data_IF_766018630822
#
_entry.id   IF_766018630822
#
_cell.length_a   1.000
_cell.length_b   1.000
_cell.length_c   1.000
_cell.angle_alpha   90.00
_cell.angle_beta   90.00
_cell.angle_gamma   90.00
#
_symmetry.space_group_name_H-M   'P 1'
#
loop_
_entity.id
_entity.type
_entity.pdbx_description
1 polymer ?
#
# COMPACT_ATOMS: atom_id res chain seq x y z
N UNK A 1 -10.39 -7.20 21.09
CA UNK A 1 -11.66 -6.14 20.36
C UNK A 1 -11.27 -4.81 20.77
N UNK A 2 -10.22 -4.57 21.87
CA UNK A 2 -9.75 -3.25 22.39
C UNK A 2 -9.26 -2.44 21.36
N UNK A 3 -9.39 -0.81 21.54
CA UNK A 3 -9.09 0.24 20.61
C UNK A 3 -7.04 0.25 21.19
N UNK A 4 -6.67 1.31 20.47
CA UNK A 4 -5.34 1.28 20.87
C UNK A 4 -4.05 0.34 21.88
N UNK A 5 -4.18 -0.90 20.89
CA UNK A 5 -3.35 -2.25 21.76
C UNK A 5 -2.43 -2.04 20.15
N UNK A 6 -2.28 -1.23 19.44
CA UNK A 6 -0.68 -1.40 18.99
C UNK A 6 0.31 -1.39 20.04
N UNK A 7 1.12 -2.18 19.21
CA UNK A 7 2.81 -2.33 19.60
C UNK A 7 3.64 -0.91 19.07
N UNK A 8 2.75 -0.12 18.06
CA UNK A 8 4.15 0.88 17.49
C UNK A 8 3.78 2.06 18.39
N UNK A 9 3.05 2.21 19.55
CA UNK A 9 3.63 3.43 20.20
C UNK A 9 4.57 3.46 20.79
N UNK A 10 5.61 2.78 21.17
CA UNK A 10 6.99 2.95 21.44
C UNK A 10 7.62 3.68 21.06
N UNK A 11 7.97 5.10 21.11
CA UNK A 11 8.71 6.26 20.91
C UNK A 11 10.12 5.60 19.95
N UNK A 12 10.93 4.92 21.33
CA UNK A 12 12.02 4.48 20.99
C UNK A 12 12.67 3.29 19.94
N UNK A 13 11.92 2.82 19.54
CA UNK A 13 12.26 1.95 18.33
C UNK A 13 11.84 2.70 17.04
N UNK A 14 12.78 2.59 16.13
CA UNK A 14 12.29 3.05 15.10
C UNK A 14 11.67 1.97 13.43
N UNK A 15 10.33 2.17 14.08
CA UNK A 15 9.62 1.15 12.73
C UNK A 15 9.56 2.16 11.22
N UNK A 16 9.70 1.05 10.48
CA UNK A 16 9.03 0.79 9.07
C UNK A 16 7.87 0.57 8.92
N UNK A 17 6.45 1.24 9.39
CA UNK A 17 5.33 0.75 9.84
C UNK A 17 4.36 1.57 9.52
N UNK A 18 3.46 1.07 8.59
CA UNK A 18 2.41 2.22 7.99
C UNK A 18 1.51 2.03 9.05
N UNK A 19 0.61 1.39 9.75
CA UNK A 19 -0.08 1.63 11.35
C UNK A 19 0.41 1.77 12.08
N UNK A 20 0.00 2.90 12.48
CA UNK A 20 0.27 3.37 14.60
C UNK A 20 -0.38 2.65 15.50
N UNK A 21 -1.97 3.29 15.16
CA UNK A 21 -2.60 2.93 16.36
C UNK A 21 -3.36 1.99 16.53
N UNK A 22 -3.33 0.94 15.94
CA UNK A 22 -3.97 -0.52 15.31
C UNK A 22 -5.80 -0.51 15.61
N UNK A 23 -6.03 0.50 14.95
CA UNK A 23 -7.92 0.76 14.80
C UNK A 23 -8.20 -0.08 13.39
N UNK A 24 -7.52 -0.38 12.66
CA UNK A 24 -7.63 -0.43 11.02
C UNK A 24 -9.04 -1.56 10.99
N UNK A 25 -8.01 -2.56 11.78
CA UNK A 25 -8.69 -4.22 12.15
C UNK A 25 -9.50 -3.69 13.15
N UNK A 26 -10.03 -3.09 13.74
CA UNK A 26 -11.33 -2.55 14.81
C UNK A 26 -12.67 -2.53 13.98
N UNK A 27 -12.04 -1.65 12.95
CA UNK A 27 -12.82 -0.61 12.37
C UNK A 27 -13.53 -1.47 11.39
N UNK A 28 -13.20 -2.56 10.47
CA UNK A 28 -13.72 -3.87 9.88
C UNK A 28 -14.53 -4.15 10.48
N UNK A 29 -14.54 -4.66 12.00
CA UNK A 29 -15.26 -5.59 12.83
C UNK A 29 -16.53 -4.70 13.13
N UNK A 30 -16.43 -3.47 13.51
CA UNK A 30 -17.40 -2.18 13.87
C UNK A 30 -18.50 -2.41 12.85
N UNK A 31 -17.80 -1.85 11.39
CA UNK A 31 -18.69 -1.93 10.53
C UNK A 31 -18.96 -3.52 9.46
N UNK A 32 -18.90 -4.78 10.55
CA UNK A 32 -19.42 -6.19 9.99
C UNK A 32 -20.44 -6.79 10.94
N UNK A 33 -21.32 -7.43 10.06
CA UNK A 33 -21.94 -8.17 11.13
C UNK A 33 -21.04 -8.93 12.03
N UNK A 34 -20.42 -9.72 11.20
CA UNK A 34 -19.46 -10.64 11.49
C UNK A 34 -18.56 -10.86 10.72
N UNK A 35 -17.48 -11.10 12.20
CA UNK A 35 -15.79 -11.30 12.05
C UNK A 35 -15.10 -12.27 12.70
N UNK A 36 -14.13 -12.90 12.50
CA UNK A 36 -13.31 -14.24 12.51
C UNK A 36 -11.73 -14.04 13.06
N UNK A 37 -11.11 -14.13 13.71
CA UNK A 37 -9.82 -14.43 13.57
C UNK A 37 -9.27 -15.73 14.17
N UNK A 38 -8.70 -16.02 13.05
CA UNK A 38 -7.99 -17.55 13.40
C UNK A 38 -6.39 -17.60 13.52
N UNK A 39 -5.30 -18.08 14.08
CA UNK A 39 -3.88 -18.10 14.05
C UNK A 39 -3.29 -19.14 14.44
N UNK A 40 -2.23 -19.51 14.16
CA UNK A 40 -1.61 -20.61 14.59
C UNK A 40 -0.24 -20.38 15.01
N UNK A 41 0.18 -20.65 16.18
CA UNK A 41 1.25 -20.73 16.83
C UNK A 41 2.30 -21.56 16.53
N UNK A 42 2.95 -22.17 15.46
CA UNK A 42 3.44 -23.07 15.62
C UNK A 42 4.87 -23.83 16.20
N UNK A 43 5.44 -22.70 17.37
CA UNK A 43 6.20 -22.39 18.36
C UNK A 43 5.16 -23.35 19.65
N UNK A 44 4.27 -22.67 19.81
CA UNK A 44 3.46 -23.79 20.98
C UNK A 44 2.86 -24.29 20.65
N UNK A 45 2.46 -24.56 19.30
CA UNK A 45 1.72 -25.65 19.33
C UNK A 45 0.12 -26.05 18.88
N UNK A 46 -0.31 -24.34 19.22
CA UNK A 46 -1.93 -23.93 19.73
C UNK A 46 -2.23 -23.40 18.24
N UNK A 47 -3.73 -23.50 18.18
CA UNK A 47 -4.61 -22.43 17.11
C UNK A 47 -5.87 -21.56 18.15
N UNK A 48 -5.13 -20.65 17.86
CA UNK A 48 -6.52 -19.63 18.34
C UNK A 48 -7.33 -19.39 17.49
N UNK A 49 -9.11 -19.18 18.00
CA UNK A 49 -10.14 -18.71 17.28
C UNK A 49 -10.57 -17.83 17.61
N UNK A 50 -11.02 -16.89 17.40
CA UNK A 50 -12.06 -16.03 18.37
C UNK A 50 -13.27 -14.82 17.01
N UNK A 51 -14.38 -15.61 17.39
CA UNK A 51 -15.40 -14.69 16.74
C UNK A 51 -16.16 -12.95 17.45
N UNK A 52 -16.39 -12.28 16.48
CA UNK A 52 -16.86 -11.59 17.00
C UNK A 52 -18.64 -11.25 15.94
N UNK A 53 -19.44 -10.55 16.51
CA UNK A 53 -20.85 -9.81 15.96
C UNK A 53 -21.51 -9.11 16.25
N UNK A 54 -22.66 -8.63 15.69
CA UNK A 54 -23.32 -7.34 15.72
C UNK A 54 -22.44 -6.12 15.65
N UNK A 55 -21.16 -6.20 15.12
CA UNK A 55 -20.65 -4.62 14.77
C UNK A 55 -19.49 -4.40 16.09
N UNK A 56 -19.13 -5.60 16.22
CA UNK A 56 -18.11 -5.82 17.37
C UNK A 56 -19.04 -5.72 19.08
N UNK A 57 -20.63 -5.43 18.65
CA UNK A 57 -21.04 -5.66 20.27
C UNK A 57 -21.02 -6.84 21.02
N UNK A 58 -20.99 -8.12 20.35
CA UNK A 58 -20.53 -9.28 21.31
C UNK A 58 -19.15 -9.45 20.39
N UNK A 59 -18.54 -10.07 21.74
CA UNK A 59 -17.25 -10.66 21.88
C UNK A 59 -17.47 -11.91 22.76
N UNK A 60 -17.17 -13.08 21.10
CA UNK A 60 -17.23 -14.63 21.58
C UNK A 60 -15.91 -14.72 22.51
N UNK A 61 -15.87 -15.85 23.29
CA UNK A 61 -14.63 -16.46 23.90
C UNK A 61 -13.85 -17.23 23.09
N UNK A 62 -12.53 -17.18 23.13
CA UNK A 62 -11.80 -17.65 22.30
C UNK A 62 -11.89 -18.82 22.43
N UNK A 63 -11.40 -19.68 21.60
CA UNK A 63 -11.15 -21.39 21.90
C UNK A 63 -9.87 -21.26 21.33
N UNK A 64 -9.09 -21.92 21.97
CA UNK A 64 -7.29 -22.39 21.91
C UNK A 64 -7.84 -24.18 22.23
N UNK A 65 -6.91 -24.68 20.93
CA UNK A 65 -6.68 -25.92 20.63
C UNK A 65 -5.61 -26.13 20.42
N UNK A 66 -4.67 -27.44 20.30
CA UNK A 66 -3.82 -28.16 19.88
C UNK A 66 -3.91 -28.38 18.88
N UNK A 67 -2.92 -27.53 17.70
CA UNK A 67 -2.67 -27.86 16.51
C UNK A 67 -1.03 -28.00 15.76
N UNK A 68 -0.84 -28.78 14.94
CA UNK A 68 0.18 -29.26 14.13
C UNK A 68 0.37 -28.96 12.73
N UNK A 69 0.59 -27.89 12.64
CA UNK A 69 0.33 -27.38 11.22
C UNK A 69 1.03 -26.07 10.73
N UNK A 70 1.77 -25.37 10.02
CA UNK A 70 2.33 -24.91 9.31
C UNK A 70 1.67 -23.24 10.07
N UNK A 71 2.36 -22.15 10.21
CA UNK A 71 1.77 -21.06 10.77
C UNK A 71 1.40 -20.06 9.97
N UNK A 72 0.25 -19.75 10.39
CA UNK A 72 -0.85 -18.54 8.89
C UNK A 72 -1.69 -18.28 10.11
N UNK A 73 -1.90 -16.70 9.64
CA UNK A 73 -3.03 -15.64 10.17
C UNK A 73 -4.28 -15.68 9.07
N UNK A 74 -5.35 -15.80 9.96
CA UNK A 74 -6.76 -16.01 8.56
C UNK A 74 -7.70 -15.00 9.46
N UNK A 75 -7.71 -13.68 9.12
CA UNK A 75 -8.79 -12.59 9.28
C UNK A 75 -10.34 -13.10 7.78
N UNK A 76 -11.62 -13.32 8.57
CA UNK A 76 -12.65 -13.32 7.89
C UNK A 76 -13.79 -12.14 8.42
N UNK A 77 -14.21 -11.24 7.22
CA UNK A 77 -15.49 -11.15 8.03
C UNK A 77 -16.77 -10.63 7.09
N UNK A 78 -17.89 -10.18 7.70
CA UNK A 78 -19.06 -9.95 6.72
C UNK A 78 -19.30 -8.46 6.70
N UNK A 79 -19.27 -7.89 5.49
CA UNK A 79 -19.27 -6.43 6.29
C UNK A 79 -21.03 -6.29 6.41
N UNK A 80 -21.38 -4.72 6.89
CA UNK A 80 -22.57 -4.73 7.07
C UNK A 80 -23.01 -4.01 6.10
N UNK A 81 -23.33 -4.60 5.32
CA UNK A 81 -24.17 -3.26 4.17
C UNK A 81 -25.13 -2.43 4.15
N UNK A 82 -26.52 -2.84 5.35
CA UNK A 82 -27.23 -2.08 5.55
C UNK A 82 -27.06 -0.92 6.36
N UNK A 83 -25.70 -0.79 7.49
CA UNK A 83 -25.44 0.02 8.42
C UNK A 83 -24.32 1.01 7.52
N UNK A 84 -23.42 0.07 6.04
CA UNK A 84 -22.68 1.11 5.32
C UNK A 84 -23.74 2.26 4.44
N UNK A 85 -25.26 1.77 4.39
CA UNK A 85 -25.82 2.07 3.02
C UNK A 85 -25.97 1.95 1.86
N UNK A 86 -25.70 0.45 1.41
CA UNK A 86 -25.45 -0.04 0.17
C UNK A 86 -26.21 -1.09 -0.01
N UNK A 87 -26.18 -1.43 -1.01
CA UNK A 87 -27.10 -3.01 -1.08
C UNK A 87 -25.96 -4.45 -1.31
N UNK A 88 -24.50 -3.94 -1.59
CA UNK A 88 -23.31 -4.73 -1.60
C UNK A 88 -22.42 -4.30 -2.06
N UNK A 89 -21.76 -5.03 -2.73
CA UNK A 89 -20.26 -4.55 -2.85
C UNK A 89 -20.32 -4.86 -4.60
N UNK A 90 -20.11 -3.10 -5.44
CA UNK A 90 -20.80 -2.71 -6.14
C UNK A 90 -18.94 -3.37 -7.02
N UNK A 91 -19.07 -3.39 -8.19
CA UNK A 91 -17.99 -3.66 -9.40
C UNK A 91 -16.58 -2.60 -9.12
N UNK A 92 -16.94 -1.19 -8.80
CA UNK A 92 -15.93 -0.11 -8.48
C UNK A 92 -14.87 -0.48 -7.01
N UNK A 93 -15.67 -1.21 -6.36
CA UNK A 93 -15.45 -1.25 -5.01
C UNK A 93 -14.65 -2.69 -5.23
N UNK A 94 -14.86 -3.48 -5.79
CA UNK A 94 -14.10 -4.67 -6.14
C UNK A 94 -13.25 -4.64 -6.94
N UNK A 95 -13.07 -3.46 -7.86
CA UNK A 95 -12.09 -3.27 -8.50
C UNK A 95 -11.11 -2.26 -7.92
N UNK A 96 -11.40 -1.55 -7.09
CA UNK A 96 -10.80 -1.33 -5.95
C UNK A 96 -9.78 -2.10 -4.99
N UNK A 97 -10.75 -2.96 -4.37
CA UNK A 97 -9.86 -4.26 -3.57
C UNK A 97 -8.60 -4.78 -4.01
N UNK A 98 -9.39 -4.76 -5.59
CA UNK A 98 -8.15 -6.17 -6.53
C UNK A 98 -6.87 -4.89 -7.31
N UNK A 99 -6.96 -3.57 -6.55
CA UNK A 99 -6.17 -2.58 -7.26
C UNK A 99 -5.19 -2.69 -6.10
N UNK A 100 -5.65 -2.69 -4.83
CA UNK A 100 -4.82 -2.57 -3.19
C UNK A 100 -3.98 -4.23 -3.14
N UNK A 101 -4.65 -5.18 -3.64
CA UNK A 101 -4.05 -6.51 -3.68
C UNK A 101 -2.47 -6.15 -5.17
N UNK A 102 -3.03 -5.62 -6.02
CA UNK A 102 -1.58 -5.36 -6.51
C UNK A 102 -1.16 -4.28 -5.91
N UNK A 103 -0.68 -3.06 -5.16
CA UNK A 103 -0.86 -2.10 -4.68
C UNK A 103 0.43 -3.37 -3.69
N UNK A 104 -0.17 -3.65 -2.97
CA UNK A 104 0.98 -4.61 -2.15
C UNK A 104 1.85 -5.55 -2.40
N UNK A 105 1.02 -6.40 -3.53
CA UNK A 105 2.25 -7.04 -4.13
C UNK A 105 3.49 -6.11 -4.92
N UNK A 106 3.21 -5.07 -5.37
CA UNK A 106 3.94 -3.89 -5.58
C UNK A 106 5.47 -3.52 -4.75
N UNK A 107 4.55 -3.15 -3.71
CA UNK A 107 5.37 -2.59 -2.12
C UNK A 107 6.08 -3.59 -1.13
N UNK A 108 5.69 -4.86 -1.58
CA UNK A 108 6.48 -5.92 -0.54
C UNK A 108 7.61 -6.51 -1.33
N UNK A 109 8.23 -7.45 -0.25
CA UNK A 109 9.66 -7.73 -0.74
C UNK A 109 8.98 -9.30 -1.92
N UNK A 110 9.56 -9.22 -2.75
CA UNK A 110 9.47 -10.41 -4.15
C UNK A 110 9.77 -11.96 -3.79
N UNK A 111 9.92 -12.10 -2.55
CA UNK A 111 9.47 -13.48 -1.92
C UNK A 111 8.39 -13.35 -1.26
N UNK A 112 7.83 -12.41 -0.88
CA UNK A 112 6.41 -12.56 -0.61
C UNK A 112 5.64 -12.99 -2.07
N UNK A 113 4.69 -14.30 -1.90
CA UNK A 113 3.93 -14.33 -3.14
C UNK A 113 2.52 -13.82 -2.19
N UNK A 114 1.51 -12.83 -3.20
CA UNK A 114 0.36 -12.24 -2.85
C UNK A 114 -0.73 -13.03 -3.90
N UNK A 115 -1.96 -13.11 -3.37
CA UNK A 115 -3.03 -14.24 -4.46
C UNK A 115 -4.29 -13.12 -4.08
N UNK A 116 -5.06 -13.62 -5.07
CA UNK A 116 -6.22 -13.06 -5.12
C UNK A 116 -7.35 -13.97 -6.02
N UNK A 117 -8.09 -14.11 -5.06
CA UNK A 117 -9.05 -14.95 -5.22
C UNK A 117 -8.48 -16.73 -5.26
N UNK A 118 -7.33 -16.96 -4.54
CA UNK A 118 -6.54 -18.28 -5.13
C UNK A 118 -5.14 -17.42 -5.84
N UNK A 119 -5.76 -17.53 -6.84
CA UNK A 119 -5.02 -16.98 -8.27
C UNK A 119 -3.54 -16.04 -7.81
N UNK A 120 -2.42 -16.25 -8.04
CA UNK A 120 -1.00 -15.71 -7.96
C UNK A 120 -1.50 -13.83 -8.72
N UNK A 121 -0.67 -13.21 -8.20
CA UNK A 121 -1.03 -11.52 -8.36
C UNK A 121 0.13 -11.68 -9.91
N UNK A 122 -0.27 -10.99 -10.56
CA UNK A 122 0.99 -11.38 -11.78
C UNK A 122 2.48 -10.06 -11.49
N UNK A 123 2.15 -9.51 -10.37
CA UNK A 123 3.11 -8.16 -10.08
C UNK A 123 4.08 -8.59 -8.83
N UNK A 124 5.22 -8.81 -8.93
CA UNK A 124 6.27 -9.66 -8.28
C UNK A 124 7.21 -8.20 -7.84
N UNK A 125 6.99 -7.20 -8.32
CA UNK A 125 7.77 -5.95 -7.81
C UNK A 125 7.65 -4.96 -8.42
N UNK A 126 8.44 -3.24 -8.30
CA UNK A 126 7.70 -2.61 -7.73
C UNK A 126 7.96 -1.71 -9.56
N UNK A 127 8.80 -2.52 -10.39
CA UNK A 127 9.04 -2.49 -11.74
C UNK A 127 7.75 -2.74 -12.94
N UNK A 128 7.31 -3.90 -12.40
CA UNK A 128 6.29 -4.28 -12.93
C UNK A 128 4.59 -3.66 -12.68
N UNK A 129 4.18 -3.67 -11.31
CA UNK A 129 3.60 -2.42 -11.19
C UNK A 129 3.50 -1.34 -11.66
N UNK A 130 4.58 -0.59 -12.27
CA UNK A 130 4.93 0.54 -12.86
C UNK A 130 4.07 0.46 -14.54
N UNK A 131 4.81 -1.15 -15.13
CA UNK A 131 4.18 -1.50 -16.50
C UNK A 131 2.44 -2.23 -16.14
N UNK A 132 1.94 -1.79 -15.20
CA UNK A 132 0.57 -1.63 -15.55
C UNK A 132 0.25 -0.35 -16.11
N UNK A 133 0.51 0.83 -15.78
CA UNK A 133 -0.09 1.73 -15.72
C UNK A 133 0.61 2.65 -17.23
N UNK A 134 2.10 2.06 -17.80
CA UNK A 134 2.47 2.75 -18.85
C UNK A 134 2.76 1.98 -20.02
N UNK A 135 2.29 0.34 -19.85
CA UNK A 135 2.84 -0.47 -20.43
C UNK A 135 4.26 -0.98 -20.72
N UNK A 136 5.08 -1.90 -21.30
CA UNK A 136 6.60 -2.44 -21.09
C UNK A 136 7.14 -1.19 -21.50
N UNK A 137 8.85 -1.54 -21.18
CA UNK A 137 9.85 -0.81 -21.09
C UNK A 137 9.76 -0.74 -22.99
N UNK A 138 9.29 -1.30 -23.84
CA UNK A 138 9.76 -1.08 -25.23
C UNK A 138 8.44 -0.56 -25.29
N UNK A 139 7.53 -0.16 -24.94
CA UNK A 139 6.43 0.59 -25.20
C UNK A 139 6.60 1.87 -24.97
N UNK A 140 6.91 2.13 -23.58
CA UNK A 140 7.05 3.07 -23.03
C UNK A 140 8.38 3.45 -22.33
N UNK A 141 9.18 4.99 -23.48
CA UNK A 141 10.46 5.05 -22.33
C UNK A 141 10.28 5.37 -21.08
N UNK A 142 11.08 4.93 -19.87
CA UNK A 142 11.31 5.33 -18.88
C UNK A 142 12.75 5.47 -17.62
N UNK A 143 12.60 6.17 -17.16
CA UNK A 143 14.01 5.81 -15.81
C UNK A 143 13.23 4.90 -15.09
N UNK A 144 14.31 4.04 -14.51
CA UNK A 144 13.92 3.36 -12.89
C UNK A 144 14.84 3.61 -12.54
N UNK A 145 15.13 3.15 -10.74
CA UNK A 145 15.93 3.36 -9.97
C UNK A 145 15.89 3.17 -8.83
N UNK A 146 16.27 2.29 -8.70
CA UNK A 146 16.49 1.28 -6.91
C UNK A 146 17.65 2.59 -6.17
N UNK A 147 17.12 3.65 -5.74
CA UNK A 147 17.97 4.51 -5.23
C UNK A 147 19.05 3.47 -3.66
N UNK A 148 18.16 3.07 -3.04
CA UNK A 148 19.00 1.98 -2.07
C UNK A 148 17.48 1.02 -1.55
N UNK A 149 17.70 0.20 -0.97
CA UNK A 149 16.49 -0.47 -0.05
C UNK A 149 15.16 0.21 0.31
N UNK A 150 15.59 1.40 0.31
CA UNK A 150 13.89 1.93 0.98
C UNK A 150 13.28 3.12 0.08
N UNK A 151 14.21 3.28 -1.17
CA UNK A 151 13.74 3.89 -2.10
C UNK A 151 13.62 3.40 -3.72
N UNK A 152 12.77 3.63 -3.72
CA UNK A 152 12.48 2.41 -5.37
C UNK A 152 11.49 4.04 -6.80
N UNK A 153 11.92 4.50 -7.55
CA UNK A 153 11.25 5.35 -8.24
C UNK A 153 11.17 5.37 -9.82
N UNK A 154 10.45 5.27 -10.43
CA UNK A 154 10.29 5.49 -11.80
C UNK A 154 9.85 6.88 -12.45
N UNK A 155 10.41 7.32 -13.86
CA UNK A 155 9.82 8.76 -14.02
C UNK A 155 9.47 8.53 -15.57
N UNK A 156 8.77 9.01 -16.27
CA UNK A 156 8.50 8.96 -17.39
C UNK A 156 7.66 10.20 -18.03
N UNK A 157 7.40 10.05 -19.65
CA UNK A 157 6.66 11.50 -19.75
C UNK A 157 5.09 11.33 -19.62
N UNK A 158 4.62 12.31 -18.97
CA UNK A 158 3.10 12.38 -18.63
C UNK A 158 2.17 12.54 -19.83
N UNK A 159 1.53 11.21 -20.41
CA UNK A 159 0.42 11.02 -21.20
C UNK A 159 -0.39 12.27 -21.83
N UNK A 160 -0.84 12.87 -20.39
CA UNK A 160 -1.79 13.98 -20.61
C UNK A 160 -1.41 15.46 -20.62
N UNK A 161 0.21 15.45 -20.50
CA UNK A 161 0.92 17.17 -20.37
C UNK A 161 0.14 17.55 -19.02
N UNK A 162 0.12 16.62 -17.77
CA UNK A 162 -0.16 17.06 -16.65
C UNK A 162 0.22 16.21 -15.63
N UNK A 163 0.99 16.62 -14.70
CA UNK A 163 1.35 15.97 -13.49
C UNK A 163 1.01 14.99 -12.83
N UNK A 164 1.38 14.07 -13.33
CA UNK A 164 0.47 12.49 -11.92
C UNK A 164 1.89 11.99 -11.53
N UNK A 165 1.04 10.83 -10.32
CA UNK A 165 1.85 10.14 -8.96
C UNK A 165 1.19 9.03 -8.69
N UNK A 166 2.09 8.15 -8.83
CA UNK A 166 1.55 6.72 -7.84
C UNK A 166 2.63 6.91 -7.22
N UNK A 167 2.53 6.86 -5.58
CA UNK A 167 3.16 6.78 -4.85
C UNK A 167 3.05 6.16 -2.85
N UNK A 168 3.62 5.23 -2.66
CA UNK A 168 3.94 4.69 -1.67
C UNK A 168 4.39 4.98 -0.45
N UNK A 169 4.29 5.16 0.66
CA UNK A 169 4.99 5.20 1.77
C UNK A 169 4.79 3.96 2.95
N UNK A 170 6.22 3.20 3.73
CA UNK A 170 5.88 2.02 4.09
C UNK A 170 4.43 1.06 3.93
N UNK A 171 4.39 0.80 2.50
CA UNK A 171 3.17 -0.03 1.72
C UNK A 171 1.79 0.54 2.12
N UNK A 172 1.70 2.13 2.63
CA UNK A 172 0.75 2.68 2.05
C UNK A 172 0.58 3.44 0.70
N UNK A 173 -0.67 3.62 -0.31
CA UNK A 173 -0.91 4.05 -0.87
C UNK A 173 -0.71 5.42 -0.89
N UNK A 174 -0.60 6.71 -1.59
CA UNK A 174 -0.32 8.01 -0.98
C UNK A 174 -0.94 8.73 -2.31
N UNK A 175 -2.46 8.56 -2.55
CA UNK A 175 -3.42 9.26 -3.49
C UNK A 175 -2.74 10.84 -3.83
N UNK A 176 -2.66 11.41 -2.44
CA UNK A 176 -2.71 12.70 -2.81
C UNK A 176 -1.32 13.38 -2.54
N UNK A 177 -0.07 12.82 -2.88
CA UNK A 177 1.47 13.17 -3.09
C UNK A 177 2.23 13.18 -1.62
N UNK A 178 2.40 14.01 -1.64
CA UNK A 178 3.51 14.18 -0.28
C UNK A 178 4.80 14.89 -0.33
N UNK A 179 5.61 15.11 0.86
CA UNK A 179 6.70 15.62 1.15
C UNK A 179 8.44 14.39 0.15
N UNK A 180 7.42 13.23 0.42
CA UNK A 180 8.37 12.42 -0.63
C UNK A 180 7.77 12.47 -2.07
N UNK A 181 7.11 12.46 -2.40
CA UNK A 181 7.25 13.07 -4.13
C UNK A 181 7.54 14.16 -4.14
N UNK A 182 7.71 15.47 -3.39
CA UNK A 182 8.27 16.60 -3.52
C UNK A 182 9.80 16.69 -3.53
N UNK A 183 10.49 15.55 -2.94
CA UNK A 183 11.64 15.20 -2.29
C UNK A 183 12.30 14.61 -3.86
N UNK A 184 11.92 14.12 -4.59
CA UNK A 184 12.34 13.16 -5.88
C UNK A 184 11.63 14.68 -7.16
N UNK A 185 10.73 14.98 -7.07
CA UNK A 185 10.07 15.58 -7.92
C UNK A 185 11.11 16.61 -8.26
N UNK A 186 11.03 17.35 -7.27
CA UNK A 186 12.45 18.86 -7.09
C UNK A 186 13.70 18.76 -7.22
N UNK A 187 13.89 17.70 -7.09
CA UNK A 187 15.43 17.34 -7.81
C UNK A 187 15.43 16.87 -8.98
N UNK A 188 14.70 16.27 -9.79
CA UNK A 188 14.85 16.05 -11.45
C UNK A 188 14.35 17.33 -12.08
N UNK A 189 13.42 18.07 -11.13
CA UNK A 189 12.83 19.36 -12.01
C UNK A 189 14.26 20.28 -12.04
N UNK A 190 14.75 20.96 -11.05
CA UNK A 190 15.70 21.68 -11.20
C UNK A 190 16.92 21.10 -11.98
N UNK A 191 17.31 19.64 -12.15
CA UNK A 191 18.48 19.17 -12.51
C UNK A 191 17.79 19.19 -14.53
N UNK A 192 16.68 18.79 -14.81
CA UNK A 192 16.51 19.33 -15.72
C UNK A 192 16.34 20.62 -16.40
N UNK A 193 16.28 21.72 -16.01
CA UNK A 193 16.10 23.05 -16.22
C UNK A 193 17.20 23.20 -16.12
N UNK A 194 18.47 23.30 -15.44
CA UNK A 194 19.83 23.34 -15.64
C UNK A 194 20.29 22.48 -16.81
N UNK A 195 19.62 21.43 -16.65
CA UNK A 195 20.34 20.36 -17.99
C UNK A 195 19.88 21.25 -19.84
N UNK A 196 18.70 21.44 -19.99
CA UNK A 196 17.90 22.06 -21.04
C UNK A 196 18.72 23.44 -21.08
N UNK A 197 18.85 24.47 -20.10
CA UNK A 197 19.64 25.60 -20.34
C UNK A 197 21.24 25.37 -20.88
N UNK A 198 21.72 24.13 -19.96
CA UNK A 198 22.98 24.17 -20.84
C UNK A 198 23.15 23.74 -22.05
N UNK A 199 22.39 22.94 -22.58
CA UNK A 199 22.37 22.10 -23.79
C UNK A 199 21.42 23.10 -24.92
N UNK A 200 20.34 23.36 -25.06
CA UNK A 200 19.74 23.90 -25.78
C UNK A 200 19.44 25.46 -25.73
N UNK A 201 19.93 26.25 -24.47
CA UNK A 201 20.60 27.74 -24.59
C UNK A 201 19.14 28.38 -23.97
N UNK A 202 18.15 27.40 -23.44
CA UNK A 202 16.38 27.77 -23.55
C UNK A 202 16.28 28.11 -22.22
N UNK A 203 15.50 29.09 -21.27
CA UNK A 203 15.02 28.78 -20.25
C UNK A 203 13.70 28.64 -20.15
N UNK A 204 13.58 27.65 -19.40
CA UNK A 204 12.15 27.18 -18.91
C UNK A 204 11.90 26.74 -17.79
N UNK A 205 10.86 27.14 -17.93
CA UNK A 205 9.83 27.03 -16.20
C UNK A 205 9.73 25.87 -15.83
N UNK A 206 10.05 25.49 -14.50
CA UNK A 206 9.92 24.42 -13.37
C UNK A 206 8.61 24.24 -13.76
N UNK A 207 7.66 24.80 -13.63
CA UNK A 207 5.98 24.09 -13.62
C UNK A 207 5.78 23.01 -15.02
N UNK A 208 6.50 24.20 -16.44
CA UNK A 208 6.08 23.55 -17.60
C UNK A 208 7.20 22.07 -17.60
N UNK A 209 8.34 22.01 -16.87
CA UNK A 209 9.00 20.35 -16.86
C UNK A 209 8.00 19.63 -15.51
N UNK A 210 7.32 19.96 -14.31
CA UNK A 210 6.44 19.39 -13.56
C UNK A 210 5.16 18.62 -14.94
N UNK A 211 4.41 19.14 -15.39
CA UNK A 211 3.48 19.43 -15.90
C UNK A 211 4.09 18.00 -17.12
N UNK A 212 5.23 17.70 -17.27
CA UNK A 212 5.72 16.72 -18.61
C UNK A 212 6.11 15.60 -17.62
N UNK A 213 5.58 15.16 -16.36
CA UNK A 213 6.42 14.36 -15.84
C UNK A 213 5.07 13.30 -15.40
N UNK A 214 5.43 11.94 -15.56
CA UNK A 214 4.79 11.18 -14.57
C UNK A 214 5.22 10.56 -13.43
N UNK A 215 5.31 10.70 -12.00
CA UNK A 215 6.28 9.94 -11.06
C UNK A 215 5.77 8.78 -10.67
N UNK A 216 6.36 7.62 -10.59
CA UNK A 216 5.96 6.68 -9.43
C UNK A 216 6.97 6.50 -8.06
N UNK A 217 6.65 6.39 -7.28
CA UNK A 217 7.65 6.22 -5.86
C UNK A 217 7.32 4.96 -4.65
N UNK A 218 8.12 4.32 -4.23
CA UNK A 218 8.00 3.94 -3.50
C UNK A 218 9.39 4.04 -2.04
N UNK A 219 8.55 4.33 -1.35
CA UNK A 219 9.65 4.55 -0.20
C UNK A 219 9.63 4.06 1.38
N UNK A 220 10.33 3.61 2.59
CA UNK A 220 10.38 3.53 3.64
C UNK A 220 10.95 4.13 4.26
N UNK A 221 10.13 5.29 4.99
CA UNK A 221 10.58 6.25 6.37
C UNK A 221 10.19 5.68 8.01
N UNK A 222 11.21 6.33 8.48
CA UNK A 222 11.10 5.89 9.73
C UNK A 222 9.83 6.88 10.36
N UNK A 223 9.18 6.27 11.04
CA UNK A 223 7.68 7.38 11.86
C UNK A 223 7.42 7.80 11.13
N UNK A 224 6.54 8.16 9.87
CA UNK A 224 5.76 8.57 9.01
C UNK A 224 4.68 9.55 9.94
N UNK A 225 4.54 10.34 9.20
CA UNK A 225 3.58 10.82 9.50
C UNK A 225 2.18 11.29 8.23
N UNK A 226 0.56 10.47 7.95
CA UNK A 226 0.23 10.37 7.40
C UNK A 226 -1.67 11.37 7.60
N UNK A 227 -1.11 12.49 6.98
CA UNK A 227 -2.68 13.48 6.86
C UNK A 227 -4.06 12.50 6.50
#
# INVERSE_FOLDING_TARGET
GHLRTSTNYDKNEKKIVGGKNGFGFKLVLIWSEWGKIETIDHIRGLKYTQEFSNNLNVIHKPIISKAKRNPYTKVSFKPDYKRLGINGLSPDMYNLFKRRVHDIAAVTDKKLKVKYNGDFVPVKHFQQYVDLYIGSKSETTRIYEEANDRWEYAVCIAPNEEFTQVSFVNGIYTGKGGKHVDYILNQLIRKLVAFIKKKKKIDVKPSTIKEQIMLFVRCDINNPSFD
#
